data_IF_587032718958
#
_entry.id   IF_587032718958
#
_cell.length_a   1.000
_cell.length_b   1.000
_cell.length_c   1.000
_cell.angle_alpha   90.00
_cell.angle_beta   90.00
_cell.angle_gamma   90.00
#
_symmetry.space_group_name_H-M   'P 1'
#
loop_
_entity.id
_entity.type
_entity.pdbx_description
1 polymer ?
#
# COMPACT_ATOMS: atom_id res chain seq x y z
N UNK A 1 22.15 20.32 -19.06
CA UNK A 1 22.67 18.99 -18.14
C UNK A 1 21.35 19.52 -16.80
N UNK A 2 20.25 19.12 -17.14
CA UNK A 2 20.56 17.32 -16.38
C UNK A 2 19.19 16.20 -17.10
N UNK A 3 19.56 15.43 -17.96
CA UNK A 3 18.73 14.62 -18.43
C UNK A 3 17.41 14.57 -17.02
N UNK A 4 16.61 15.10 -17.11
CA UNK A 4 14.87 14.37 -16.88
C UNK A 4 14.53 12.68 -17.26
N UNK A 5 15.03 12.30 -16.75
CA UNK A 5 14.55 11.02 -17.12
C UNK A 5 13.30 10.93 -16.01
N UNK A 6 12.28 11.02 -16.93
CA UNK A 6 11.16 10.61 -15.89
C UNK A 6 10.98 9.52 -15.05
N UNK A 7 10.94 10.25 -13.50
CA UNK A 7 11.06 8.85 -12.78
C UNK A 7 9.52 8.40 -12.66
N UNK A 8 9.92 7.15 -12.79
CA UNK A 8 8.39 6.22 -12.51
C UNK A 8 7.58 6.35 -11.80
N UNK A 9 6.23 6.54 -12.11
CA UNK A 9 4.83 7.32 -11.12
C UNK A 9 5.17 6.12 -10.04
N UNK A 10 5.10 5.93 -8.86
CA UNK A 10 4.80 4.82 -7.70
C UNK A 10 3.80 5.73 -7.40
N UNK A 11 2.95 4.48 -6.81
CA UNK A 11 1.31 4.77 -5.94
C UNK A 11 1.87 3.83 -4.75
N UNK A 12 0.86 4.86 -4.28
CA UNK A 12 0.59 4.33 -2.81
C UNK A 12 -0.75 4.11 -2.76
N UNK A 13 -1.55 3.10 -2.75
CA UNK A 13 -2.79 2.66 -2.61
C UNK A 13 -3.27 2.59 -1.22
N UNK A 14 -4.22 3.19 -0.71
CA UNK A 14 -4.61 3.24 0.79
C UNK A 14 -5.95 2.70 0.70
N UNK A 15 -6.58 1.39 1.11
CA UNK A 15 -7.80 0.86 1.32
C UNK A 15 -8.43 0.91 3.13
N UNK A 16 -9.42 1.58 3.31
CA UNK A 16 -9.68 1.61 5.36
C UNK A 16 -10.89 0.30 5.16
N UNK A 17 -11.44 -0.20 3.94
CA UNK A 17 -12.36 -0.92 3.93
C UNK A 17 -13.56 -0.20 3.63
N UNK A 18 -14.81 -1.34 3.41
CA UNK A 18 -15.46 -1.09 2.93
C UNK A 18 -16.96 -0.81 4.07
N UNK A 19 -16.67 -1.33 4.85
CA UNK A 19 -17.67 -1.70 6.27
C UNK A 19 -17.84 -0.50 7.88
N UNK A 20 -16.61 -0.21 7.64
CA UNK A 20 -15.92 0.09 8.74
C UNK A 20 -15.31 1.70 8.68
N UNK A 21 -15.72 2.73 8.93
CA UNK A 21 -14.69 4.49 8.92
C UNK A 21 -14.08 4.11 9.54
N UNK A 22 -12.39 4.39 9.33
CA UNK A 22 -11.39 4.32 10.02
C UNK A 22 -10.83 6.12 9.73
N UNK A 23 -11.35 6.84 10.58
CA UNK A 23 -11.21 8.87 10.22
C UNK A 23 -9.62 8.40 10.78
N UNK A 24 -9.19 7.71 11.79
CA UNK A 24 -7.84 8.10 12.33
C UNK A 24 -6.71 7.39 11.32
N UNK A 25 -6.55 6.53 10.79
CA UNK A 25 -6.05 6.68 9.06
C UNK A 25 -5.78 7.72 8.72
N UNK A 26 -7.33 7.96 8.14
CA UNK A 26 -7.77 8.92 6.82
C UNK A 26 -6.94 10.29 7.46
N UNK A 27 -6.88 10.76 8.79
CA UNK A 27 -6.28 11.90 9.00
C UNK A 27 -4.91 11.55 9.17
N UNK A 28 -3.84 10.71 9.70
CA UNK A 28 -2.95 10.50 9.59
C UNK A 28 -2.16 10.80 8.12
N UNK A 29 -3.07 10.14 7.15
CA UNK A 29 -2.39 9.73 5.63
C UNK A 29 -2.52 10.80 4.92
N UNK A 30 -3.54 11.85 5.23
CA UNK A 30 -3.78 12.89 4.64
C UNK A 30 -3.20 14.09 5.57
N UNK A 31 -2.05 14.02 6.49
CA UNK A 31 -1.28 14.78 7.51
C UNK A 31 -0.10 15.77 6.38
N UNK A 32 0.60 16.57 6.10
CA UNK A 32 1.27 17.22 5.53
C UNK A 32 2.69 16.47 5.61
N UNK A 33 3.06 16.29 7.22
CA UNK A 33 4.50 15.34 7.29
C UNK A 33 4.21 14.00 6.44
N UNK A 34 3.35 13.27 6.60
CA UNK A 34 2.99 11.88 6.00
C UNK A 34 3.46 12.24 4.38
N UNK A 35 2.66 12.79 3.78
CA UNK A 35 2.57 13.52 2.32
C UNK A 35 4.38 13.65 1.96
N UNK A 36 5.14 14.46 2.92
CA UNK A 36 6.56 14.72 2.91
C UNK A 36 7.38 13.69 2.74
N UNK A 37 6.89 12.52 4.10
CA UNK A 37 7.60 11.62 3.80
C UNK A 37 7.51 10.58 2.70
N UNK A 38 5.88 10.38 2.30
CA UNK A 38 5.68 9.59 0.97
C UNK A 38 6.75 10.17 -0.48
N UNK A 39 6.43 11.15 -0.71
CA UNK A 39 7.54 12.25 -1.59
C UNK A 39 8.54 11.66 -1.45
N UNK A 40 9.44 12.02 -0.11
CA UNK A 40 10.94 11.22 0.13
C UNK A 40 11.32 9.92 -0.24
N UNK A 41 10.38 9.26 -0.26
CA UNK A 41 10.58 7.51 -0.72
C UNK A 41 9.93 7.66 -2.44
N UNK A 42 9.64 8.89 -2.66
CA UNK A 42 9.56 8.96 -4.12
C UNK A 42 8.14 8.38 -4.77
N UNK A 43 7.09 8.17 -3.53
CA UNK A 43 5.76 8.42 -4.39
C UNK A 43 4.98 9.46 -4.65
N UNK A 44 4.68 9.50 -5.91
CA UNK A 44 4.14 10.52 -6.84
C UNK A 44 2.65 10.47 -6.62
N UNK A 45 2.01 9.65 -5.90
CA UNK A 45 0.74 9.43 -6.40
C UNK A 45 0.04 8.86 -4.63
N UNK A 46 -1.16 8.73 -4.13
CA UNK A 46 -1.23 8.95 -3.41
C UNK A 46 -3.13 8.64 -3.83
N UNK A 47 -3.54 6.88 -3.65
CA UNK A 47 -4.89 7.02 -4.12
C UNK A 47 -5.89 6.42 -2.79
N UNK A 48 -6.61 6.84 -2.63
CA UNK A 48 -7.28 6.78 -0.97
C UNK A 48 -8.52 6.23 -1.22
N UNK A 49 -8.97 4.87 -1.12
CA UNK A 49 -10.32 3.83 -0.68
C UNK A 49 -10.78 4.57 0.56
N UNK A 50 -11.59 5.62 0.71
CA UNK A 50 -12.19 5.79 2.46
C UNK A 50 -13.12 5.42 3.01
N UNK A 51 -14.27 4.52 1.96
CA UNK A 51 -15.46 3.82 2.45
C UNK A 51 -15.85 4.73 3.04
N UNK A 52 -17.05 4.10 3.77
CA UNK A 52 -18.85 4.83 4.20
C UNK A 52 -18.40 6.00 5.41
N UNK A 53 -18.59 7.15 5.39
CA UNK A 53 -18.31 8.76 6.02
C UNK A 53 -16.83 8.74 5.69
N UNK A 54 -16.01 8.66 4.95
CA UNK A 54 -14.64 9.19 4.77
C UNK A 54 -14.62 10.53 3.79
N UNK A 55 -15.95 10.27 2.58
CA UNK A 55 -16.08 11.59 1.88
C UNK A 55 -15.41 13.17 2.69
N UNK A 56 -16.31 13.43 3.06
CA UNK A 56 -16.23 14.71 4.38
C UNK A 56 -15.13 14.94 4.48
N UNK A 57 -14.00 13.82 5.07
CA UNK A 57 -12.84 14.42 5.39
C UNK A 57 -11.92 14.36 4.08
N UNK A 58 -12.32 13.47 3.26
CA UNK A 58 -11.57 14.25 1.83
C UNK A 58 -11.52 15.13 1.27
N UNK A 59 -13.20 15.70 1.18
CA UNK A 59 -13.41 17.12 0.56
C UNK A 59 -12.58 18.21 1.48
N UNK A 60 -12.36 17.86 2.51
CA UNK A 60 -12.14 19.61 3.78
C UNK A 60 -10.76 19.42 3.18
N UNK A 61 -10.22 18.20 3.80
CA UNK A 61 -8.52 18.06 3.05
C UNK A 61 -8.29 18.82 1.36
N UNK A 62 -9.30 18.49 0.32
CA UNK A 62 -9.33 19.21 -0.78
C UNK A 62 -9.76 20.48 -0.92
N UNK A 63 -9.97 20.77 -0.19
CA UNK A 63 -10.69 22.05 0.15
C UNK A 63 -9.72 22.88 0.54
N UNK A 64 -8.99 22.51 1.82
CA UNK A 64 -7.65 22.99 2.83
C UNK A 64 -6.50 22.93 2.19
N UNK A 65 -6.55 22.00 1.02
CA UNK A 65 -4.94 21.60 0.37
C UNK A 65 -5.38 21.52 -1.14
N UNK A 66 -5.66 22.52 -1.98
CA UNK A 66 -5.92 22.36 -3.23
C UNK A 66 -5.21 21.56 -3.77
N UNK A 67 -5.24 21.33 -5.27
CA UNK A 67 -4.07 20.45 -6.12
C UNK A 67 -2.95 21.69 -6.59
N UNK A 68 -1.58 20.97 -6.52
CA UNK A 68 -0.80 21.84 -6.31
C UNK A 68 -0.09 22.79 -5.50
N UNK A 69 -0.93 22.80 -3.65
CA UNK A 69 -0.77 23.32 -2.97
C UNK A 69 0.81 22.82 -2.25
N UNK A 70 1.29 23.48 -1.86
CA UNK A 70 2.95 22.99 -1.60
C UNK A 70 2.77 21.89 -0.28
N UNK A 71 1.92 22.28 0.83
CA UNK A 71 1.73 20.89 1.87
C UNK A 71 1.07 19.82 1.21
N UNK A 72 0.92 19.23 0.00
CA UNK A 72 0.91 18.08 -0.45
C UNK A 72 2.13 17.51 -0.97
N UNK A 73 3.26 18.56 -1.04
CA UNK A 73 4.51 18.10 -1.36
C UNK A 73 5.13 17.36 -2.32
N UNK A 74 4.23 18.05 -3.82
CA UNK A 74 4.24 17.20 -4.60
C UNK A 74 3.55 15.98 -5.10
N UNK A 75 2.84 15.39 -3.61
CA UNK A 75 2.15 14.11 -3.74
C UNK A 75 0.86 14.47 -4.77
N UNK A 76 0.30 14.10 -5.79
CA UNK A 76 -0.80 13.75 -6.59
C UNK A 76 -2.37 12.84 -5.41
N UNK A 77 -2.78 13.65 -5.05
CA UNK A 77 -3.98 12.80 -3.67
C UNK A 77 -5.62 12.54 -4.30
N UNK A 78 -5.74 11.65 -5.13
CA UNK A 78 -6.92 10.95 -5.11
C UNK A 78 -7.85 10.08 -4.27
N UNK A 79 -9.30 10.43 -4.21
CA UNK A 79 -10.09 9.48 -3.83
C UNK A 79 -11.23 9.20 -3.82
N UNK A 80 -11.87 7.47 -3.90
CA UNK A 80 -12.90 7.36 -4.16
C UNK A 80 -13.32 6.77 -2.72
N UNK A 81 -15.18 6.19 -3.00
CA UNK A 81 -15.55 5.55 -2.04
C UNK A 81 -15.66 3.58 -2.20
N UNK A 82 -16.93 3.44 -2.07
CA UNK A 82 -16.12 1.99 -2.70
C UNK A 82 -16.98 1.62 -4.04
N UNK A 83 -15.89 0.87 -4.49
CA UNK A 83 -16.08 0.05 -5.46
C UNK A 83 -16.72 -1.39 -5.57
N UNK A 84 -17.93 -1.57 -6.42
CA UNK A 84 -18.36 -2.76 -6.17
C UNK A 84 -17.77 -3.97 -7.07
N UNK A 85 -17.19 -3.21 -7.84
CA UNK A 85 -15.85 -4.63 -8.71
C UNK A 85 -15.01 -4.82 -8.25
N UNK A 86 -15.07 -4.69 -6.92
CA UNK A 86 -13.59 -4.69 -6.05
C UNK A 86 -12.32 -3.91 -5.88
N UNK A 87 -11.33 -4.20 -5.65
CA UNK A 87 -10.31 -3.29 -5.18
C UNK A 87 -9.20 -3.84 -6.04
N UNK A 88 -9.30 -5.18 -7.40
CA UNK A 88 -7.79 -5.62 -8.04
C UNK A 88 -7.57 -4.68 -9.21
N UNK A 89 -8.02 -4.02 -9.43
CA UNK A 89 -7.85 -2.82 -10.38
C UNK A 89 -6.29 -1.91 -9.97
N UNK A 90 -7.22 -1.22 -8.85
CA UNK A 90 -6.07 0.09 -8.00
C UNK A 90 -5.28 -0.55 -7.43
N UNK A 91 -5.47 -1.86 -6.59
CA UNK A 91 -4.17 -2.98 -6.30
C UNK A 91 -3.09 -2.92 -7.48
N UNK A 92 -3.41 -3.20 -8.03
CA UNK A 92 -2.67 -3.75 -9.62
C UNK A 92 -1.90 -2.55 -10.10
N UNK A 93 -2.76 -1.27 -9.76
CA UNK A 93 -1.86 0.27 -9.86
C UNK A 93 -0.59 0.17 -9.14
N UNK A 94 -0.59 -0.57 -7.97
CA UNK A 94 0.51 -0.50 -7.09
C UNK A 94 1.63 -0.88 -7.35
N UNK A 95 1.19 -2.47 -8.50
CA UNK A 95 2.29 -3.14 -9.11
C UNK A 95 3.33 -2.22 -9.98
N UNK A 96 4.60 -2.90 -10.04
CA UNK A 96 5.44 -2.27 -11.05
C UNK A 96 5.22 -2.34 -12.37
N UNK A 97 5.30 -1.68 -13.20
CA UNK A 97 5.21 -2.06 -14.72
C UNK A 97 5.53 -0.74 -15.71
N UNK A 98 7.19 -1.52 -15.83
CA UNK A 98 8.14 -0.74 -16.52
C UNK A 98 7.44 -0.09 -18.58
N UNK A 99 6.83 -0.72 -18.67
CA UNK A 99 6.30 -0.30 -20.04
C UNK A 99 5.26 0.42 -19.89
N UNK A 100 4.52 0.73 -18.72
CA UNK A 100 3.40 2.30 -18.22
C UNK A 100 4.44 3.20 -17.83
N UNK A 101 5.62 3.10 -17.43
CA UNK A 101 6.07 3.74 -16.57
C UNK A 101 5.72 4.22 -15.19
N UNK A 102 5.48 2.93 -14.43
CA UNK A 102 4.93 2.89 -13.44
C UNK A 102 6.13 2.15 -12.70
N UNK A 103 6.77 2.71 -11.27
CA UNK A 103 7.28 1.57 -10.40
C UNK A 103 6.75 1.14 -9.45
N UNK A 104 7.51 0.98 -8.58
CA UNK A 104 6.53 -0.62 -7.19
C UNK A 104 6.61 0.55 -6.59
N UNK A 105 4.79 0.33 -6.18
CA UNK A 105 4.11 1.33 -6.02
C UNK A 105 3.74 0.45 -4.38
N UNK A 106 3.10 0.84 -3.58
CA UNK A 106 3.01 0.80 -1.54
C UNK A 106 1.29 0.22 -1.54
N UNK A 107 0.81 -0.91 -0.95
CA UNK A 107 -0.61 -0.50 -0.35
C UNK A 107 -0.29 -0.57 1.09
N UNK A 108 -1.29 0.61 1.67
CA UNK A 108 -1.94 0.59 2.82
C UNK A 108 -3.28 -0.62 3.04
N UNK A 109 -3.03 -1.47 4.32
CA UNK A 109 -4.45 -1.95 4.15
C UNK A 109 -4.41 -1.88 5.83
N UNK A 110 -6.28 -1.51 6.14
CA UNK A 110 -6.64 -1.56 7.75
C UNK A 110 -6.76 -3.11 8.63
N UNK A 111 -5.74 -3.70 7.47
CA UNK A 111 -6.45 -5.37 8.00
C UNK A 111 -7.01 -6.38 7.41
N UNK A 112 -8.01 -5.69 6.59
CA UNK A 112 -8.64 -6.65 5.61
C UNK A 112 -8.42 -7.42 5.26
N UNK A 113 -8.53 -8.85 5.68
CA UNK A 113 -8.03 -10.01 5.14
C UNK A 113 -8.11 -10.28 3.72
N UNK A 114 -9.51 -9.87 2.97
CA UNK A 114 -9.10 -10.12 1.59
C UNK A 114 -7.93 -8.74 0.70
N UNK A 115 -8.30 -7.70 1.13
CA UNK A 115 -6.86 -7.19 0.70
C UNK A 115 -5.80 -7.59 0.92
N UNK A 116 -5.23 -8.27 2.34
CA UNK A 116 -4.09 -8.80 2.70
C UNK A 116 -3.30 -9.42 1.58
N UNK A 117 -4.07 -10.50 1.19
CA UNK A 117 -4.22 -11.67 0.90
C UNK A 117 -4.35 -11.54 -1.07
N UNK A 118 -4.76 -10.05 -1.73
CA UNK A 118 -4.89 -9.85 -2.53
C UNK A 118 -3.52 -9.25 -2.93
N UNK A 119 -2.70 -8.02 -2.13
CA UNK A 119 -1.78 -7.39 -2.07
C UNK A 119 -0.80 -8.59 -1.78
N UNK A 120 -0.50 -9.85 -1.02
CA UNK A 120 0.21 -10.47 -1.05
C UNK A 120 0.69 -11.48 -2.54
N UNK A 121 -0.52 -11.75 -3.06
CA UNK A 121 -0.71 -12.50 -4.27
C UNK A 121 -0.14 -10.99 -5.35
N UNK A 122 -0.43 -9.87 -5.26
CA UNK A 122 0.29 -9.06 -6.37
C UNK A 122 1.71 -8.88 -6.28
N UNK A 123 2.49 -9.52 -5.31
CA UNK A 123 4.01 -9.36 -4.59
C UNK A 123 4.10 -7.86 -4.47
N UNK A 124 3.68 -7.22 -4.15
CA UNK A 124 3.30 -5.30 -3.96
C UNK A 124 3.36 -5.55 -2.09
N UNK A 125 4.71 -4.52 -1.92
CA UNK A 125 4.89 -4.64 -0.19
C UNK A 125 3.97 -4.14 0.89
N UNK A 126 3.06 -4.54 1.42
CA UNK A 126 1.91 -4.20 2.30
C UNK A 126 2.27 -3.39 3.79
N UNK A 127 1.75 -2.49 3.98
CA UNK A 127 1.80 -1.70 5.28
C UNK A 127 0.14 -2.10 5.70
N UNK A 128 0.21 -3.06 7.16
CA UNK A 128 -0.85 -3.38 7.53
C UNK A 128 -0.87 -1.80 8.95
N UNK A 129 -2.09 -1.42 9.31
CA UNK A 129 -2.73 -0.84 9.94
C UNK A 129 -4.15 -1.37 10.84
N UNK A 130 -3.93 -2.19 11.62
CA UNK A 130 -5.45 -2.79 12.28
C UNK A 130 -6.02 -1.28 12.75
N UNK A 131 -7.40 -1.46 13.19
CA UNK A 131 -8.29 -0.15 13.35
C UNK A 131 -8.28 -0.59 14.67
N UNK A 132 -7.79 0.25 15.78
CA UNK A 132 -7.96 -0.15 17.33
C UNK A 132 -9.52 0.20 18.01
N UNK A 133 -10.53 0.63 17.21
CA UNK A 133 -11.62 1.11 17.26
C UNK A 133 -12.87 -0.10 16.93
N UNK A 134 -12.20 -0.65 16.42
CA UNK A 134 -13.16 -2.36 16.27
C UNK A 134 -12.59 -3.07 17.20
N UNK A 135 -13.45 -4.21 17.46
CA UNK A 135 -13.24 -4.62 18.85
C UNK A 135 -12.76 -6.34 18.28
N UNK A 136 -12.65 -6.44 17.32
CA UNK A 136 -12.10 -7.18 16.47
C UNK A 136 -10.88 -7.52 16.35
N UNK A 137 -10.01 -7.58 17.75
CA UNK A 137 -8.56 -8.54 17.64
C UNK A 137 -8.05 -9.21 16.99
N UNK A 138 -8.40 -9.83 16.29
CA UNK A 138 -7.89 -10.55 15.16
C UNK A 138 -7.48 -10.18 14.20
N UNK A 139 -7.76 -8.72 13.62
CA UNK A 139 -6.85 -8.06 13.07
C UNK A 139 -5.63 -7.99 13.25
N UNK A 140 -5.21 -7.30 14.44
CA UNK A 140 -3.92 -7.33 14.80
C UNK A 140 -3.42 -9.08 15.04
N UNK A 141 -4.11 -9.94 15.53
CA UNK A 141 -3.20 -11.16 15.13
C UNK A 141 -2.71 -11.41 13.88
N UNK A 142 -3.94 -11.35 13.24
CA UNK A 142 -3.39 -11.76 11.58
C UNK A 142 -2.10 -10.47 11.11
N UNK A 143 -2.36 -9.37 11.27
CA UNK A 143 -1.09 -8.34 11.05
C UNK A 143 0.26 -8.84 11.50
N UNK A 144 -0.06 -9.60 12.93
CA UNK A 144 1.41 -9.64 13.45
C UNK A 144 2.12 -11.15 13.28
N UNK A 145 1.15 -12.00 13.22
CA UNK A 145 1.86 -13.39 12.82
C UNK A 145 2.14 -13.32 11.05
N UNK A 146 1.61 -12.43 10.38
CA UNK A 146 2.38 -12.14 8.87
C UNK A 146 3.45 -10.91 8.55
N UNK A 147 3.74 -9.95 9.80
CA UNK A 147 4.97 -9.47 10.18
C UNK A 147 5.66 -10.55 10.76
N UNK A 148 5.80 -10.99 11.45
CA UNK A 148 6.59 -12.23 11.98
C UNK A 148 7.45 -13.31 10.93
N UNK A 149 6.45 -13.63 9.80
CA UNK A 149 7.04 -14.31 8.62
C UNK A 149 7.55 -13.42 7.80
N UNK A 150 7.61 -12.35 7.96
CA UNK A 150 8.66 -11.39 7.36
C UNK A 150 7.60 -10.65 5.50
N UNK A 151 6.18 -10.88 5.73
CA UNK A 151 5.64 -10.69 4.59
C UNK A 151 5.02 -9.49 4.51
N UNK A 152 4.45 -8.50 5.32
CA UNK A 152 3.92 -7.51 6.33
C UNK A 152 4.94 -6.46 6.91
N UNK A 153 4.61 -5.53 6.64
CA UNK A 153 4.79 -4.39 8.07
C UNK A 153 3.72 -4.23 8.94
N UNK A 154 3.28 -4.36 9.89
CA UNK A 154 2.17 -3.82 10.71
C UNK A 154 2.84 -2.70 11.66
N UNK A 155 1.96 -1.97 11.88
CA UNK A 155 2.20 -0.24 12.43
C UNK A 155 0.76 0.43 12.98
N UNK A 156 0.66 1.19 14.17
CA UNK A 156 -0.20 1.89 14.54
C UNK A 156 -0.64 2.67 13.34
N UNK A 157 -1.54 3.64 13.20
CA UNK A 157 -1.71 4.87 12.07
C UNK A 157 -0.98 6.49 13.24
N UNK A 158 -0.42 6.26 14.31
CA UNK A 158 0.44 7.13 14.37
C UNK A 158 1.77 6.83 14.50
N UNK A 159 2.55 5.89 14.08
CA UNK A 159 3.78 5.90 13.46
C UNK A 159 3.79 5.65 11.98
N UNK A 160 3.14 5.84 11.18
CA UNK A 160 3.08 5.80 9.29
C UNK A 160 4.30 6.11 9.35
N UNK A 161 4.76 7.39 9.06
CA UNK A 161 6.11 7.92 8.75
C UNK A 161 7.20 7.12 9.26
N UNK A 162 7.70 6.27 10.50
CA UNK A 162 8.09 5.08 10.69
C UNK A 162 8.04 4.15 9.90
N UNK A 163 6.53 3.87 9.67
CA UNK A 163 6.34 2.73 8.87
C UNK A 163 7.13 2.16 7.71
N UNK A 164 7.04 3.59 6.76
CA UNK A 164 7.14 3.58 5.55
C UNK A 164 8.73 3.14 5.32
N UNK A 165 9.59 3.97 6.38
CA UNK A 165 11.05 3.46 6.83
C UNK A 165 10.91 1.91 6.18
N UNK A 166 10.43 1.14 7.23
CA UNK A 166 10.27 -0.24 7.64
C UNK A 166 9.56 -0.51 6.31
N UNK A 167 8.90 -0.39 5.50
CA UNK A 167 8.39 -1.29 4.23
C UNK A 167 9.73 -1.15 3.15
N UNK A 168 9.79 -0.35 2.93
CA UNK A 168 10.73 0.08 2.09
C UNK A 168 12.15 -1.06 1.74
N UNK A 169 12.28 -0.90 3.59
CA UNK A 169 13.39 -2.03 3.73
C UNK A 169 12.81 -3.38 3.18
N UNK A 170 11.26 -3.76 3.64
CA UNK A 170 11.09 -4.98 3.24
C UNK A 170 10.44 -5.46 1.76
N UNK A 171 10.50 -4.01 1.01
CA UNK A 171 10.56 -4.17 -0.55
C UNK A 171 12.05 -4.70 -1.03
N UNK A 172 12.70 -4.34 -0.37
CA UNK A 172 14.18 -4.10 -1.12
C UNK A 172 14.69 -6.19 -0.24
N UNK A 173 14.00 -6.47 0.56
CA UNK A 173 13.83 -7.93 0.97
C UNK A 173 13.02 -8.78 -0.65
N UNK A 174 12.29 -8.20 -0.59
CA UNK A 174 11.02 -8.48 -1.66
C UNK A 174 11.92 -8.73 -2.84
N UNK A 175 12.47 -7.57 -3.12
CA UNK A 175 13.31 -7.67 -4.39
C UNK A 175 14.06 -8.63 -4.67
N UNK A 176 15.02 -8.79 -3.36
CA UNK A 176 15.60 -9.38 -3.51
C UNK A 176 15.69 -11.35 -3.48
N UNK A 177 14.22 -11.41 -3.52
CA UNK A 177 13.76 -13.03 -3.43
C UNK A 177 13.28 -12.90 -4.66
N UNK A 178 13.89 -14.52 -5.64
CA UNK A 178 14.11 -15.92 -4.83
C UNK A 178 15.59 -15.73 -4.49
N UNK A 179 16.55 -16.06 -3.84
CA UNK A 179 17.77 -16.06 -3.68
C UNK A 179 18.83 -16.77 -5.56
N UNK A 180 19.80 -16.06 -5.31
CA UNK A 180 20.54 -16.02 -6.97
C UNK A 180 20.76 -17.76 -6.49
N UNK A 181 20.01 -18.57 -7.47
CA UNK A 181 20.58 -19.42 -7.83
C UNK A 181 21.83 -20.01 -8.44
N UNK A 182 22.96 -20.50 -7.93
CA UNK A 182 23.64 -21.05 -8.81
C UNK A 182 23.06 -21.99 -9.76
N UNK A 183 23.80 -22.42 -11.03
CA UNK A 183 23.89 -22.69 -12.46
C UNK A 183 22.76 -23.76 -12.76
N UNK A 184 22.65 -24.63 -11.69
CA UNK A 184 22.19 -25.47 -11.54
C UNK A 184 20.55 -26.20 -10.98
N UNK A 185 19.96 -25.36 -10.31
CA UNK A 185 18.79 -24.97 -9.36
C UNK A 185 17.69 -24.93 -10.20
N UNK A 186 16.44 -25.37 -10.30
CA UNK A 186 15.21 -25.10 -10.85
C UNK A 186 14.79 -23.90 -9.86
N UNK A 187 14.22 -22.77 -10.82
CA UNK A 187 13.68 -22.06 -9.83
C UNK A 187 12.73 -21.80 -9.08
N UNK A 188 12.93 -21.44 -8.04
CA UNK A 188 11.71 -21.96 -6.77
C UNK A 188 10.44 -20.77 -7.29
N UNK A 189 9.48 -21.46 -6.80
CA UNK A 189 8.08 -20.77 -7.13
C UNK A 189 8.15 -19.09 -6.67
N UNK A 190 7.79 -17.97 -7.34
CA UNK A 190 7.20 -16.61 -6.50
C UNK A 190 6.40 -16.98 -5.41
N UNK A 191 6.38 -16.18 -4.32
CA UNK A 191 5.22 -16.50 -3.33
C UNK A 191 3.94 -16.61 -3.75
N UNK A 192 3.66 -15.29 -4.82
CA UNK A 192 2.00 -15.53 -6.08
C UNK A 192 2.20 -16.80 -6.29
N UNK A 193 3.20 -17.86 -7.36
CA UNK A 193 3.38 -18.96 -7.34
C UNK A 193 3.13 -20.12 -6.78
N UNK A 194 3.68 -20.11 -5.51
CA UNK A 194 3.28 -20.98 -3.97
C UNK A 194 1.70 -20.53 -3.40
N UNK A 195 1.36 -19.48 -3.68
CA UNK A 195 0.13 -19.28 -3.09
C UNK A 195 -1.17 -19.72 -3.72
N UNK A 196 -1.04 -19.11 -5.59
CA UNK A 196 -1.85 -20.06 -6.34
C UNK A 196 -1.79 -21.84 -6.41
N UNK A 197 -0.63 -22.13 -5.93
CA UNK A 197 -0.25 -24.11 -6.11
C UNK A 197 -1.01 -24.29 -4.58
N UNK A 198 -0.76 -23.80 -3.83
CA UNK A 198 -1.79 -24.19 -2.09
C UNK A 198 -2.75 -23.65 -2.27
N UNK A 199 -3.40 -23.02 -2.73
CA UNK A 199 -4.91 -22.36 -2.79
C UNK A 199 -5.74 -22.61 -4.29
N UNK A 200 -5.40 -23.51 -4.76
CA UNK A 200 -5.90 -23.80 -6.09
C UNK A 200 -6.47 -22.98 -6.63
N UNK A 201 -5.98 -21.54 -7.12
CA UNK A 201 -6.29 -20.58 -7.97
C UNK A 201 -5.20 -21.26 -8.99
N UNK A 202 -6.29 -21.23 -10.05
CA UNK A 202 -5.97 -21.43 -11.84
C UNK A 202 -6.13 -20.01 -12.46
N UNK A 203 -5.33 -19.77 -13.54
CA UNK A 203 -5.90 -18.47 -14.06
C UNK A 203 -6.27 -18.23 -15.09
#
# INVERSE_FOLDING_TARGET
MTSNAQQPARLCFVTVGATASFHLLLQSILDPRFLKALNQFGYTNLLIQFGKDGQTLFDDFVRKFPPGDPNRHGVIVEGFDFNQAGLDREMRLAQSNPSKGRGGGLIISHAGSGSILAALRLGVPLLVVPNPTLQDNHQEELAHELQKQGYVVSSDYRELTSALDRVEKLRSHMLSWPPVLGPNQKRPPTLGQVMADELGFLD
#
